data_IF_449714311039
#
_entry.id   IF_449714311039
#
_cell.length_a   1.000
_cell.length_b   1.000
_cell.length_c   1.000
_cell.angle_alpha   90.00
_cell.angle_beta   90.00
_cell.angle_gamma   90.00
#
_symmetry.space_group_name_H-M   'P 1'
#
loop_
_entity.id
_entity.type
_entity.pdbx_description
1 polymer ?
#
# COMPACT_ATOMS: atom_id res chain seq x y z
N UNK A 1 2.03 -13.57 22.11
CA UNK A 1 0.97 -12.83 21.58
C UNK A 1 0.19 -13.69 20.69
N UNK A 2 -1.33 -13.55 20.25
CA UNK A 2 -1.68 -14.09 18.71
C UNK A 2 -2.70 -13.18 18.15
N UNK A 3 -2.54 -13.20 16.92
CA UNK A 3 -2.55 -12.06 15.76
C UNK A 3 -3.53 -13.16 14.66
N UNK A 4 -4.90 -12.91 14.56
CA UNK A 4 -5.09 -13.35 13.46
C UNK A 4 -4.70 -12.00 12.01
N UNK A 5 -4.66 -12.60 11.40
CA UNK A 5 -4.20 -12.19 9.38
C UNK A 5 -5.52 -11.12 9.48
N UNK A 6 -6.79 -11.33 9.46
CA UNK A 6 -8.13 -11.23 8.77
C UNK A 6 -9.04 -11.15 10.31
N UNK A 7 -9.79 -10.30 10.76
CA UNK A 7 -10.78 -10.57 11.34
C UNK A 7 -12.20 -10.33 10.24
N UNK A 8 -12.09 -9.77 9.45
CA UNK A 8 -13.58 -9.66 8.33
C UNK A 8 -13.39 -9.16 6.71
N UNK A 9 -14.09 -9.32 5.94
CA UNK A 9 -13.66 -9.04 4.78
C UNK A 9 -13.29 -7.59 4.58
N UNK A 10 -12.28 -7.08 3.68
CA UNK A 10 -12.14 -5.67 3.68
C UNK A 10 -11.31 -4.77 5.13
N UNK A 11 -11.14 -5.99 6.04
CA UNK A 11 -10.36 -5.29 7.17
C UNK A 11 -9.00 -5.25 6.58
N UNK A 12 -8.12 -4.22 7.42
CA UNK A 12 -6.18 -4.25 7.52
C UNK A 12 -5.66 -5.62 8.02
N UNK A 13 -4.85 -5.49 7.58
CA UNK A 13 -4.09 -6.94 7.65
C UNK A 13 -3.36 -6.98 8.96
N UNK A 14 -3.85 -7.75 9.87
CA UNK A 14 -3.19 -7.27 11.42
C UNK A 14 -4.10 -6.32 12.07
N UNK A 15 -5.20 -6.29 12.28
CA UNK A 15 -5.93 -5.08 12.91
C UNK A 15 -5.87 -4.99 14.46
N UNK A 16 -5.57 -5.75 14.76
CA UNK A 16 -5.09 -5.99 16.15
C UNK A 16 -3.58 -5.37 16.58
N UNK A 17 -3.24 -5.16 15.45
CA UNK A 17 -1.07 -4.88 15.17
C UNK A 17 -1.08 -3.58 16.44
N UNK A 18 -0.08 -3.69 17.41
CA UNK A 18 0.64 -2.63 18.32
C UNK A 18 1.40 -2.11 18.53
N UNK A 19 1.88 -0.80 18.70
CA UNK A 19 2.99 -0.12 18.55
C UNK A 19 4.03 -0.48 19.57
N UNK A 20 4.09 -1.48 20.19
CA UNK A 20 5.22 -2.31 20.95
C UNK A 20 5.62 -3.51 19.75
N UNK A 21 4.67 -3.81 19.10
CA UNK A 21 5.29 -4.68 17.56
C UNK A 21 5.61 -4.08 16.64
N UNK A 22 5.42 -2.91 16.33
CA UNK A 22 6.16 -2.14 15.45
C UNK A 22 7.68 -1.67 15.77
N UNK A 23 7.75 -1.94 17.14
CA UNK A 23 9.28 -1.19 17.89
C UNK A 23 10.45 -2.72 17.57
N UNK A 24 9.64 -4.10 17.20
CA UNK A 24 10.36 -5.13 16.93
C UNK A 24 10.72 -5.85 15.45
N UNK A 25 9.46 -5.65 14.86
CA UNK A 25 8.58 -6.05 13.36
C UNK A 25 8.95 -4.74 12.43
N UNK A 26 9.82 -4.43 11.27
CA UNK A 26 9.58 -3.56 11.08
C UNK A 26 8.62 -3.36 9.52
N UNK A 27 7.94 -4.88 8.98
CA UNK A 27 6.92 -5.07 8.87
C UNK A 27 6.38 -6.14 8.08
N UNK A 28 4.99 -5.91 8.47
CA UNK A 28 4.19 -7.05 8.52
C UNK A 28 4.40 -8.57 7.38
N UNK A 29 4.80 -7.89 6.22
CA UNK A 29 5.67 -9.10 5.17
C UNK A 29 6.59 -9.70 5.27
N UNK A 30 7.85 -9.02 6.53
CA UNK A 30 8.58 -10.12 7.46
C UNK A 30 8.11 -11.11 7.97
N UNK A 31 7.03 -10.71 8.56
CA UNK A 31 6.09 -12.11 9.24
C UNK A 31 5.70 -12.85 8.10
N UNK A 32 4.61 -12.65 6.97
CA UNK A 32 4.12 -13.56 5.74
C UNK A 32 5.45 -14.01 5.51
N UNK A 33 6.85 -14.04 5.18
CA UNK A 33 8.10 -14.06 4.95
C UNK A 33 8.45 -15.43 5.75
N UNK A 34 7.98 -15.75 6.63
CA UNK A 34 8.36 -16.85 7.49
C UNK A 34 7.12 -17.65 7.39
N UNK A 35 6.40 -18.11 6.95
CA UNK A 35 5.32 -18.89 6.79
C UNK A 35 5.68 -19.65 5.49
N UNK A 36 5.69 -21.23 5.26
CA UNK A 36 6.48 -21.89 4.60
C UNK A 36 5.64 -21.91 3.61
N UNK A 37 4.33 -21.53 3.24
CA UNK A 37 3.45 -22.01 2.58
C UNK A 37 3.17 -20.75 1.67
N UNK A 38 3.89 -19.74 1.87
CA UNK A 38 4.04 -17.94 1.15
C UNK A 38 5.22 -18.11 0.17
N UNK A 39 4.55 -17.54 -1.00
CA UNK A 39 5.50 -17.71 -1.75
C UNK A 39 5.58 -15.92 -2.54
N UNK A 40 6.34 -15.89 -3.90
CA UNK A 40 5.99 -14.31 -4.19
C UNK A 40 5.19 -13.78 -4.46
N UNK A 41 4.33 -14.48 -4.94
CA UNK A 41 3.00 -14.40 -5.36
C UNK A 41 1.95 -14.05 -4.32
N UNK A 42 1.98 -14.48 -3.48
CA UNK A 42 1.25 -14.22 -2.05
C UNK A 42 1.40 -12.82 -1.56
N UNK A 43 2.99 -12.70 -1.33
CA UNK A 43 3.48 -11.26 -0.86
C UNK A 43 3.01 -10.24 -1.88
N UNK A 44 3.04 -10.08 -3.25
CA UNK A 44 2.74 -9.57 -4.29
C UNK A 44 1.16 -9.18 -4.15
N UNK A 45 0.39 -10.53 -4.11
CA UNK A 45 -1.03 -9.91 -3.54
C UNK A 45 -1.62 -9.35 -2.23
N UNK A 46 -0.65 -9.86 -0.97
CA UNK A 46 -0.54 -8.82 0.21
C UNK A 46 0.01 -6.99 -0.22
N UNK A 47 0.65 -7.28 -0.52
CA UNK A 47 1.08 -5.65 -1.36
C UNK A 47 0.20 -4.65 -1.80
N UNK A 48 -0.87 -5.99 -2.71
CA UNK A 48 -2.03 -5.21 -4.06
C UNK A 48 -3.27 -4.69 -2.78
N UNK A 49 -3.61 -6.02 -1.79
CA UNK A 49 -4.61 -5.66 -0.78
C UNK A 49 -4.18 -4.45 -0.21
N UNK A 50 -2.61 -4.61 0.25
CA UNK A 50 -2.94 -3.59 1.45
C UNK A 50 -3.13 -1.88 0.87
N UNK A 51 -2.31 -1.81 -0.18
CA UNK A 51 -2.41 -0.52 -0.78
C UNK A 51 -4.13 -0.21 -1.04
N UNK A 52 -5.05 -1.03 -1.92
CA UNK A 52 -6.60 -0.88 -2.00
C UNK A 52 -7.03 -0.69 -0.95
N UNK A 53 -7.01 -1.90 0.08
CA UNK A 53 -7.47 -1.66 1.69
C UNK A 53 -7.25 0.00 1.83
N UNK A 54 -5.79 0.42 1.86
CA UNK A 54 -5.96 1.73 2.73
C UNK A 54 -6.15 2.61 2.09
N UNK A 55 -6.38 3.13 0.86
CA UNK A 55 -6.93 3.34 -0.25
C UNK A 55 -8.72 3.76 -0.35
N UNK A 56 -9.26 2.63 0.50
CA UNK A 56 -10.59 2.43 0.70
C UNK A 56 -11.47 2.82 1.57
N UNK A 57 -10.52 3.23 2.75
CA UNK A 57 -10.76 3.37 3.84
C UNK A 57 -10.74 4.38 4.14
N UNK A 58 -9.25 5.29 3.71
CA UNK A 58 -8.94 6.31 4.16
C UNK A 58 -9.76 7.32 2.77
N UNK A 59 -11.30 7.81 3.17
CA UNK A 59 -11.97 8.65 2.45
C UNK A 59 -11.27 10.29 2.11
N UNK A 60 -10.71 10.61 3.10
CA UNK A 60 -10.41 11.94 3.38
C UNK A 60 -8.55 12.29 3.30
N UNK A 61 -8.06 11.69 4.15
CA UNK A 61 -6.63 11.66 4.41
C UNK A 61 -5.64 10.60 4.10
N UNK A 62 -5.82 9.81 2.78
CA UNK A 62 -4.49 8.87 2.78
C UNK A 62 -3.71 9.46 2.69
N UNK A 63 -2.57 8.73 3.55
CA UNK A 63 -1.50 9.33 3.67
C UNK A 63 -0.18 8.33 2.82
N UNK A 64 -0.68 8.56 1.11
CA UNK A 64 0.19 8.28 0.32
C UNK A 64 1.54 7.32 0.74
N UNK A 65 2.30 8.74 1.59
CA UNK A 65 3.59 8.87 1.79
C UNK A 65 4.32 7.97 3.09
N UNK A 66 3.03 7.19 3.82
CA UNK A 66 3.06 6.21 4.76
C UNK A 66 3.14 4.94 3.96
N UNK A 67 2.62 4.13 2.76
CA UNK A 67 2.77 3.42 1.84
C UNK A 67 4.37 3.32 1.59
N UNK A 68 5.12 4.16 1.40
CA UNK A 68 5.90 4.75 0.48
C UNK A 68 7.10 4.46 2.28
N UNK A 69 6.67 4.93 3.62
CA UNK A 69 7.76 4.63 4.35
C UNK A 69 7.50 2.89 5.21
N UNK A 70 6.50 2.36 4.72
CA UNK A 70 5.94 1.31 4.76
C UNK A 70 6.90 0.16 3.88
N UNK A 71 7.56 0.84 2.77
CA UNK A 71 8.71 0.00 2.25
C UNK A 71 9.88 -0.18 2.98
N UNK A 72 9.77 -1.24 3.68
CA UNK A 72 11.12 -1.85 4.37
C UNK A 72 12.00 -1.83 2.77
N UNK A 73 13.14 -1.25 2.40
CA UNK A 73 13.99 -1.26 1.22
C UNK A 73 13.81 -2.53 0.88
N UNK A 74 13.95 -4.18 1.20
CA UNK A 74 13.57 -5.18 0.72
C UNK A 74 12.62 -5.66 -0.14
N UNK A 75 11.27 -4.58 0.06
CA UNK A 75 10.34 -4.88 -0.51
C UNK A 75 9.33 -3.60 -1.49
N UNK A 76 10.77 -2.75 -1.67
CA UNK A 76 10.47 -1.58 -2.85
C UNK A 76 10.00 -1.85 -3.86
N UNK A 77 10.75 -2.58 -4.58
CA UNK A 77 10.74 -2.70 -6.28
C UNK A 77 9.22 -3.59 -6.47
N UNK A 78 8.56 -4.11 -5.42
CA UNK A 78 7.38 -4.71 -5.62
C UNK A 78 6.12 -4.15 -5.23
N UNK A 79 6.39 -3.02 -4.53
CA UNK A 79 5.32 -2.05 -4.00
C UNK A 79 5.48 -1.72 -5.20
N UNK A 80 6.58 -0.62 -6.35
CA UNK A 80 6.50 0.26 -7.09
C UNK A 80 5.80 -0.54 -8.54
N UNK A 81 6.18 -1.78 -8.53
CA UNK A 81 5.57 -2.80 -9.73
C UNK A 81 4.15 -3.25 -8.87
N UNK A 82 3.70 -3.21 -8.26
CA UNK A 82 1.76 -3.40 -8.05
C UNK A 82 1.15 -2.08 -7.95
N UNK A 83 1.64 -0.65 -7.54
CA UNK A 83 1.67 0.39 -7.73
C UNK A 83 1.12 1.24 -9.36
N UNK A 84 2.50 0.72 -9.95
CA UNK A 84 2.52 0.61 -11.36
C UNK A 84 1.20 0.24 -12.24
N UNK A 85 1.32 -0.93 -11.95
CA UNK A 85 -0.19 -1.98 -12.24
C UNK A 85 -1.60 -1.15 -11.71
N UNK A 86 -1.62 -1.02 -10.52
CA UNK A 86 -2.77 -0.62 -10.01
C UNK A 86 -2.61 0.88 -11.04
N UNK A 87 -2.11 1.97 -11.50
CA UNK A 87 -2.28 3.27 -11.63
C UNK A 87 -2.61 2.73 -13.39
N UNK A 88 -1.64 1.80 -14.11
CA UNK A 88 -1.67 1.94 -15.41
C UNK A 88 -3.39 1.21 -15.46
N UNK A 89 -3.91 0.22 -15.11
CA UNK A 89 -5.16 -0.38 -15.02
C UNK A 89 -6.35 0.54 -14.79
N UNK A 90 -5.89 1.83 -14.64
CA UNK A 90 -7.07 2.47 -13.74
C UNK A 90 -7.88 2.10 -12.26
N UNK A 91 -7.19 1.41 -11.54
CA UNK A 91 -7.53 0.81 -10.77
C UNK A 91 -7.39 2.22 -9.02
N UNK A 92 -6.24 3.11 -9.61
CA UNK A 92 -5.75 3.82 -8.56
C UNK A 92 -5.58 5.09 -9.66
N UNK A 93 -5.35 6.49 -9.17
CA UNK A 93 -5.09 7.60 -9.84
C UNK A 93 -4.21 8.85 -8.71
N UNK A 94 -3.10 9.67 -8.63
CA UNK A 94 -2.63 10.20 -8.32
C UNK A 94 -3.03 12.04 -7.69
N UNK A 95 -3.54 12.48 -7.14
CA UNK A 95 -3.37 14.10 -7.02
C UNK A 95 -2.95 14.55 -6.23
N UNK A 96 -2.41 16.11 -6.81
CA UNK A 96 -1.98 17.28 -5.60
C UNK A 96 -3.36 17.63 -4.63
N UNK A 97 -2.56 17.64 -3.47
CA UNK A 97 -3.14 18.09 -2.14
C UNK A 97 -3.96 19.51 -2.49
N UNK A 98 -5.37 20.01 -2.11
CA UNK A 98 -5.38 21.03 -1.73
C UNK A 98 -5.90 22.29 -2.95
N UNK A 99 -5.13 21.69 -4.39
CA UNK A 99 -5.21 22.46 -6.24
C UNK A 99 -6.34 21.43 -6.97
N UNK A 100 -7.71 21.67 -6.40
CA UNK A 100 -8.74 21.04 -7.52
C UNK A 100 -8.52 21.53 -9.10
N UNK A 101 -7.92 22.71 -9.15
CA UNK A 101 -7.64 22.84 -10.42
C UNK A 101 -6.17 22.39 -11.42
N UNK A 102 -6.01 21.23 -10.18
CA UNK A 102 -4.80 20.38 -11.03
C UNK A 102 -5.73 19.27 -11.44
N UNK A 103 -5.09 18.65 -12.84
CA UNK A 103 -5.37 17.32 -13.28
C UNK A 103 -4.86 16.46 -12.49
N UNK A 104 -5.69 15.58 -12.53
CA UNK A 104 -4.95 13.93 -11.64
C UNK A 104 -4.10 13.62 -12.46
N UNK A 105 -3.23 12.80 -12.32
CA UNK A 105 -1.67 12.22 -13.08
C UNK A 105 -1.95 11.55 -13.91
N UNK A 106 -3.33 11.13 -14.19
CA UNK A 106 -3.09 10.28 -15.39
C UNK A 106 -4.40 11.19 -16.42
N UNK A 107 -4.21 12.36 -16.01
CA UNK A 107 -4.39 13.26 -17.06
C UNK A 107 -4.10 14.31 -17.23
N UNK A 108 -2.46 14.48 -16.62
CA UNK A 108 -1.07 15.14 -17.02
C UNK A 108 -0.57 14.97 -18.06
N UNK A 109 -0.35 14.25 -18.17
CA UNK A 109 0.57 14.01 -19.50
C UNK A 109 0.06 13.17 -20.89
N UNK A 110 0.38 13.53 -21.88
CA UNK A 110 -0.40 12.83 -23.22
C UNK A 110 -0.58 11.55 -23.07
N UNK A 111 0.14 10.28 -22.49
CA UNK A 111 0.32 9.17 -21.97
C UNK A 111 0.10 8.74 -20.60
N UNK A 112 -0.60 7.86 -20.15
CA UNK A 112 -0.23 7.21 -19.18
C UNK A 112 0.74 7.09 -18.47
N UNK A 113 1.51 6.21 -19.11
CA UNK A 113 2.82 5.74 -18.85
C UNK A 113 4.00 6.35 -18.60
N UNK A 114 3.77 7.81 -19.69
CA UNK A 114 4.91 8.59 -19.28
C UNK A 114 4.53 9.36 -17.89
N UNK A 115 3.47 9.63 -18.02
CA UNK A 115 2.77 10.20 -16.83
C UNK A 115 3.33 9.55 -14.93
N UNK A 116 2.94 7.87 -15.31
CA UNK A 116 3.66 7.18 -14.66
C UNK A 116 5.14 7.43 -14.36
N UNK A 117 6.08 7.52 -15.25
CA UNK A 117 7.50 7.29 -15.48
C UNK A 117 8.03 8.59 -14.63
N UNK A 118 7.12 9.86 -14.91
CA UNK A 118 7.46 10.85 -14.59
C UNK A 118 7.15 11.11 -13.07
N UNK A 119 6.11 10.48 -12.36
CA UNK A 119 5.93 10.52 -10.70
C UNK A 119 6.73 9.96 -10.19
N UNK A 120 6.96 8.50 -10.47
CA UNK A 120 7.88 7.19 -10.01
C UNK A 120 9.38 8.21 -10.28
N UNK A 121 10.15 8.77 -10.84
CA UNK A 121 11.44 9.34 -11.17
C UNK A 121 11.77 10.31 -10.39
N UNK A 122 10.46 11.41 -10.30
CA UNK A 122 10.36 12.61 -9.47
C UNK A 122 9.94 12.15 -7.92
N UNK A 123 9.24 11.84 -7.63
CA UNK A 123 8.41 11.65 -6.14
C UNK A 123 9.20 10.43 -5.75
N UNK A 124 9.04 9.15 -5.93
CA UNK A 124 9.54 7.81 -5.61
C UNK A 124 11.01 7.78 -5.60
N UNK A 125 11.64 7.86 -6.76
CA UNK A 125 12.84 7.52 -6.63
C UNK A 125 14.05 8.71 -6.33
N UNK A 126 13.16 9.77 -5.93
CA UNK A 126 14.07 11.23 -5.09
C UNK A 126 13.70 11.15 -3.77
N UNK A 127 12.79 10.23 -3.12
CA UNK A 127 12.24 10.11 -1.94
C UNK A 127 11.47 11.18 -1.77
N UNK A 128 10.65 11.73 -2.43
CA UNK A 128 9.94 13.37 -1.74
C UNK A 128 8.67 12.84 -0.83
N UNK A 129 8.48 11.76 -0.32
CA UNK A 129 7.64 11.37 0.66
C UNK A 129 8.41 11.36 1.66
N UNK A 130 9.67 12.05 2.26
CA UNK A 130 10.71 12.23 3.38
C UNK A 130 11.18 13.55 3.16
N UNK A 131 10.49 14.36 2.16
CA UNK A 131 10.31 15.73 2.21
C UNK A 131 9.33 16.64 3.30
N UNK A 132 9.58 17.73 3.71
CA UNK A 132 8.61 18.21 5.03
C UNK A 132 8.42 19.36 4.74
N UNK A 133 8.69 19.90 3.12
CA UNK A 133 8.23 21.18 3.07
C UNK A 133 6.87 21.54 2.25
N UNK A 134 6.31 22.29 3.30
CA UNK A 134 4.70 22.89 3.26
C UNK A 134 4.94 23.88 2.23
N UNK A 135 4.93 23.73 0.52
CA UNK A 135 4.65 25.17 -0.01
C UNK A 135 3.78 24.81 -1.12
N UNK A 136 3.37 25.74 -1.93
CA UNK A 136 2.16 25.47 -3.03
C UNK A 136 3.12 24.57 -4.00
N UNK A 137 2.77 23.42 -4.85
CA UNK A 137 3.17 23.03 -5.80
C UNK A 137 2.25 22.98 -7.08
N UNK A 138 3.07 22.58 -8.08
CA UNK A 138 2.06 21.91 -9.07
C UNK A 138 2.95 20.43 -9.62
N UNK A 139 2.16 19.85 -10.96
CA UNK A 139 2.72 18.78 -11.36
C UNK A 139 4.10 19.75 -12.40
N UNK A 140 4.34 20.66 -12.49
CA UNK A 140 5.26 21.37 -13.13
C UNK A 140 6.71 21.63 -12.16
N UNK A 141 6.62 21.59 -10.90
CA UNK A 141 7.40 21.71 -9.84
C UNK A 141 7.77 20.83 -8.85
N UNK A 142 8.42 19.51 -9.57
CA UNK A 142 9.02 17.88 -9.20
C UNK A 142 9.59 18.62 -7.71
N UNK A 143 10.55 19.31 -7.76
CA UNK A 143 11.63 20.08 -7.06
C UNK A 143 11.32 20.06 -5.88
N UNK A 144 9.63 20.62 -5.58
CA UNK A 144 9.40 20.96 -4.24
C UNK A 144 8.41 20.10 -3.87
N UNK A 145 8.04 19.24 -4.46
CA UNK A 145 6.95 17.68 -4.08
C UNK A 145 7.75 17.45 -2.57
N UNK A 146 6.54 17.60 -1.79
CA UNK A 146 6.66 17.13 -0.27
C UNK A 146 5.55 15.55 0.33
N UNK A 147 5.88 14.97 1.10
CA UNK A 147 4.91 14.13 1.52
C UNK A 147 3.47 14.72 2.02
N UNK A 148 3.55 16.23 2.24
CA UNK A 148 1.74 16.64 2.02
C UNK A 148 1.15 16.83 0.98
N UNK A 149 1.86 16.68 -0.54
CA UNK A 149 1.11 17.56 -1.39
C UNK A 149 0.48 16.69 -2.81
N UNK A 150 0.69 15.21 -2.19
CA UNK A 150 1.04 14.52 -3.08
C UNK A 150 0.03 13.55 -2.41
N UNK A 151 -1.02 12.89 -3.21
CA UNK A 151 -1.96 11.94 -2.51
C UNK A 151 -2.31 11.08 -3.47
N UNK A 152 -3.20 9.60 -3.34
CA UNK A 152 -3.43 8.63 -4.26
C UNK A 152 -5.13 8.30 -4.02
N UNK A 153 -5.81 8.02 -4.88
CA UNK A 153 -7.57 8.42 -4.65
C UNK A 153 -7.49 6.59 -5.22
N UNK A 154 -8.14 5.67 -4.72
CA UNK A 154 -8.75 4.59 -5.57
C UNK A 154 -9.83 4.99 -6.43
N UNK A 155 -10.33 4.90 -7.63
CA UNK A 155 -11.23 5.18 -8.67
C UNK A 155 -12.12 4.28 -8.74
N UNK A 156 -13.71 4.28 -9.44
CA UNK A 156 -14.24 3.46 -9.49
C UNK A 156 -14.37 2.34 -9.85
N UNK A 157 -13.67 2.03 -11.00
CA UNK A 157 -12.98 0.94 -11.50
C UNK A 157 -12.11 -0.01 -9.80
N UNK A 158 -11.01 0.91 -9.29
CA UNK A 158 -10.48 0.11 -8.70
C UNK A 158 -11.39 0.07 -7.19
N UNK A 159 -11.98 0.67 -6.84
CA UNK A 159 -13.65 0.40 -5.73
C UNK A 159 -14.16 -1.10 -6.17
N UNK A 160 -14.66 -1.07 -7.34
CA UNK A 160 -14.89 -2.24 -7.90
C UNK A 160 -14.44 -3.66 -7.78
N UNK A 161 -13.72 -3.41 -8.02
CA UNK A 161 -12.27 -4.64 -8.38
C UNK A 161 -11.95 -5.17 -6.22
N UNK A 162 -11.59 -4.22 -5.99
CA UNK A 162 -11.49 -4.56 -4.75
C UNK A 162 -12.78 -5.33 -3.44
N UNK A 163 -13.60 -4.68 -4.02
CA UNK A 163 -14.57 -5.07 -3.34
C UNK A 163 -15.55 -6.16 -3.35
N UNK A 164 -15.76 -6.50 -5.12
CA UNK A 164 -16.59 -7.20 -5.65
C UNK A 164 -15.26 -8.95 -5.80
N UNK A 165 -13.94 -8.68 -5.88
CA UNK A 165 -12.84 -9.65 -6.05
C UNK A 165 -12.05 -9.61 -5.31
N UNK A 166 -11.03 -8.86 -5.15
CA UNK A 166 -9.72 -8.81 -3.84
C UNK A 166 -10.11 -9.46 -2.78
N UNK A 167 -10.93 -8.23 -2.04
CA UNK A 167 -11.18 -8.10 -1.25
C UNK A 167 -11.68 -10.10 -0.07
N UNK A 168 -12.85 -10.25 -1.04
CA UNK A 168 -13.41 -11.63 -1.00
C UNK A 168 -12.88 -12.87 -1.21
N UNK A 169 -11.47 -12.39 -2.03
CA UNK A 169 -10.62 -13.45 -2.15
C UNK A 169 -9.43 -13.64 -1.36
N UNK A 170 -9.27 -12.61 -1.09
CA UNK A 170 -8.18 -12.47 0.46
C UNK A 170 -8.46 -13.13 1.16
N UNK A 171 -9.60 -12.68 1.97
CA UNK A 171 -10.37 -12.55 3.22
C UNK A 171 -10.28 -14.21 2.48
N UNK A 172 -10.94 -15.14 2.01
CA UNK A 172 -11.49 -16.64 1.85
C UNK A 172 -9.85 -17.34 1.92
N UNK A 173 -8.86 -16.91 0.92
CA UNK A 173 -7.81 -17.40 1.08
C UNK A 173 -6.52 -17.15 2.53
N UNK A 174 -7.44 -16.43 3.38
CA UNK A 174 -6.00 -16.01 4.59
C UNK A 174 -6.95 -15.90 6.08
N UNK A 175 -8.40 -15.58 6.36
CA UNK A 175 -9.35 -15.84 7.02
C UNK A 175 -8.93 -16.76 7.99
N UNK A 176 -8.34 -17.95 8.18
CA UNK A 176 -8.27 -19.28 9.26
C UNK A 176 -6.40 -19.07 9.29
N UNK A 177 -5.51 -18.11 9.12
CA UNK A 177 -4.45 -17.70 9.58
C UNK A 177 -4.07 -16.81 10.24
N UNK A 178 -3.20 -17.21 11.45
CA UNK A 178 -2.92 -16.60 12.59
C UNK A 178 -1.43 -16.72 13.01
N UNK A 179 -0.77 -15.63 13.52
CA UNK A 179 0.89 -15.86 13.74
C UNK A 179 1.01 -15.70 15.68
N UNK A 180 1.78 -16.41 15.81
CA UNK A 180 2.04 -16.35 17.61
C UNK A 180 3.14 -15.39 17.73
N UNK A 181 3.49 -14.41 18.23
CA UNK A 181 4.91 -13.65 18.56
C UNK A 181 4.55 -13.38 19.87
N UNK A 182 5.98 -12.82 20.35
CA UNK A 182 6.47 -13.02 21.71
C UNK A 182 6.59 -11.74 22.11
N UNK A 183 7.12 -11.17 23.19
CA UNK A 183 6.83 -9.66 23.72
C UNK A 183 8.37 -8.96 23.09
N UNK A 184 9.16 -9.93 22.34
CA UNK A 184 10.45 -9.43 21.86
C UNK A 184 10.08 -9.33 19.81
N UNK A 185 9.20 -9.56 19.54
CA UNK A 185 8.80 -9.57 18.75
C UNK A 185 9.21 -10.88 17.55
N UNK A 186 9.76 -11.71 18.10
CA UNK A 186 9.91 -13.27 17.75
C UNK A 186 8.53 -13.57 17.43
N UNK A 187 8.99 -14.41 16.10
CA UNK A 187 7.73 -15.13 15.14
C UNK A 187 7.68 -16.41 15.94
N UNK A 188 7.04 -17.18 16.77
CA UNK A 188 6.55 -18.05 17.10
C UNK A 188 6.46 -19.78 16.39
N UNK A 189 5.39 -19.40 15.60
CA UNK A 189 4.90 -20.12 14.97
C UNK A 189 3.76 -19.69 13.94
N UNK A 190 3.02 -20.10 12.98
CA UNK A 190 1.64 -20.14 12.44
C UNK A 190 0.90 -21.13 12.43
N UNK A 191 -0.61 -20.41 12.68
CA UNK A 191 -1.47 -21.24 12.97
C UNK A 191 -2.57 -21.02 11.88
N UNK A 192 -3.15 -21.99 11.54
CA UNK A 192 -4.15 -22.41 10.55
C UNK A 192 -3.22 -23.10 8.95
N UNK A 193 -4.46 -22.64 8.45
CA UNK A 193 -3.93 -23.07 6.82
C UNK A 193 -4.11 -21.83 5.90
N UNK A 194 -3.68 -21.98 4.57
CA UNK A 194 -3.68 -21.03 3.78
C UNK A 194 -4.47 -21.69 2.92
N UNK A 195 -5.90 -20.98 2.61
CA UNK A 195 -6.68 -21.47 1.44
C UNK A 195 -6.31 -21.30 -0.10
N UNK A 196 -6.09 -22.54 -0.65
CA UNK A 196 -5.99 -22.23 -1.76
C UNK A 196 -6.99 -23.08 -2.78
#
# INVERSE_FOLDING_TARGET
MRFRVLEDIGDSIFPRWDTTLNSYIQSYLDTFATHTDICEVDIMEIIEYDILCELSMFYEYSEIYMIFNLYTKKYQDKYIAILEGLFLNNMIDFYIIDEPTQPTLATYKEDKYQAWIYFRDNFICKERFNAEDFCSVSWNTPNKWSKYNINAIITPKGTQYFDEILAPRFYNKYKDLEVEIDDKGNIMRWIGQINR
#
